data_IF_130548761411
#
_entry.id   IF_130548761411
#
_cell.length_a   1.000
_cell.length_b   1.000
_cell.length_c   1.000
_cell.angle_alpha   90.00
_cell.angle_beta   90.00
_cell.angle_gamma   90.00
#
_symmetry.space_group_name_H-M   'P 1'
#
loop_
_entity.id
_entity.type
_entity.pdbx_description
1 polymer ?
#
# COMPACT_ATOMS: atom_id res chain seq x y z
N UNK A 1 -8.21 -7.91 -17.66
CA UNK A 1 -8.96 -7.32 -16.46
C UNK A 1 -8.29 -5.52 -16.78
N UNK A 2 -9.77 -5.04 -15.67
CA UNK A 2 -9.38 -3.26 -15.67
C UNK A 2 -8.81 -3.18 -14.45
N UNK A 3 -7.90 -3.05 -13.75
CA UNK A 3 -7.17 -2.76 -12.84
C UNK A 3 -6.81 -0.99 -12.15
N UNK A 4 -6.64 -1.05 -10.80
CA UNK A 4 -6.01 0.54 -10.55
C UNK A 4 -5.68 0.22 -9.81
N UNK A 5 -4.38 0.79 -9.73
CA UNK A 5 -3.25 0.60 -8.71
C UNK A 5 -2.77 2.34 -8.65
N UNK A 6 -2.86 2.20 -6.85
CA UNK A 6 -2.36 3.35 -5.92
C UNK A 6 -0.70 3.17 -6.40
N UNK A 7 -0.45 5.00 -6.34
CA UNK A 7 1.46 4.88 -5.75
C UNK A 7 2.07 4.30 -6.87
N UNK A 8 1.76 4.43 -8.16
CA UNK A 8 2.47 4.14 -9.29
C UNK A 8 3.59 4.91 -9.83
N UNK A 9 3.78 6.03 -8.63
CA UNK A 9 5.01 6.94 -9.56
C UNK A 9 6.42 6.16 -9.28
N UNK A 10 6.24 5.62 -8.32
CA UNK A 10 8.15 4.59 -8.09
C UNK A 10 7.77 3.86 -7.13
N UNK A 11 8.92 2.39 -7.18
CA UNK A 11 8.91 1.26 -6.37
C UNK A 11 7.59 0.38 -6.39
N UNK A 12 7.56 -0.04 -6.06
CA UNK A 12 6.28 -1.80 -6.28
C UNK A 12 5.82 -1.34 -7.03
N UNK A 13 4.31 -0.17 -6.77
CA UNK A 13 3.68 0.50 -7.55
C UNK A 13 3.54 0.60 -9.37
N UNK A 14 4.80 0.92 -9.04
CA UNK A 14 5.50 1.46 -10.45
C UNK A 14 5.92 -0.20 -11.64
N UNK A 15 6.77 -1.02 -10.85
CA UNK A 15 6.35 -2.11 -11.10
C UNK A 15 5.37 -2.72 -11.56
N UNK A 16 4.32 -2.50 -10.95
CA UNK A 16 3.40 -3.62 -10.99
C UNK A 16 2.79 -3.20 -12.66
N UNK A 17 2.61 -1.69 -12.54
CA UNK A 17 2.30 -0.90 -13.84
C UNK A 17 2.65 -1.62 -14.56
N UNK A 18 3.95 -1.41 -14.78
CA UNK A 18 4.85 -1.66 -15.72
C UNK A 18 4.47 -2.99 -16.58
N UNK A 19 4.56 -4.38 -15.42
CA UNK A 19 4.70 -4.98 -16.07
C UNK A 19 2.84 -5.84 -15.79
N UNK A 20 2.00 -5.25 -15.17
CA UNK A 20 0.44 -5.32 -15.46
C UNK A 20 -0.34 -5.45 -16.64
N UNK A 21 0.54 -3.92 -17.30
CA UNK A 21 -0.34 -3.22 -18.23
C UNK A 21 0.45 -4.35 -19.59
N UNK A 22 1.24 -5.19 -19.41
CA UNK A 22 1.58 -5.47 -20.91
C UNK A 22 0.42 -7.02 -21.52
N UNK A 23 -0.72 -7.46 -20.04
CA UNK A 23 -1.70 -8.11 -20.44
C UNK A 23 -3.32 -7.70 -19.94
N UNK A 24 -3.17 -6.36 -19.34
CA UNK A 24 -4.33 -5.79 -18.48
C UNK A 24 -4.50 -4.32 -19.29
N UNK A 25 -5.77 -4.42 -19.03
CA UNK A 25 -5.65 -2.50 -18.93
C UNK A 25 -5.63 -1.66 -17.31
N UNK A 26 -4.39 -1.07 -17.36
CA UNK A 26 -4.23 -0.68 -15.92
C UNK A 26 -3.78 0.87 -15.89
N UNK A 27 -5.09 1.18 -14.88
CA UNK A 27 -4.95 3.02 -13.86
C UNK A 27 -3.98 2.76 -13.18
N UNK A 28 -2.66 3.27 -13.37
CA UNK A 28 -1.99 3.58 -12.48
C UNK A 28 -2.19 4.98 -11.89
N UNK A 29 -2.65 5.29 -10.03
CA UNK A 29 -2.27 6.65 -9.53
C UNK A 29 -1.42 7.15 -9.10
N UNK A 30 -0.85 8.52 -9.19
CA UNK A 30 0.23 9.23 -8.87
C UNK A 30 -0.67 10.01 -7.96
N UNK A 31 0.10 10.81 -7.18
CA UNK A 31 -0.10 12.22 -6.15
C UNK A 31 -0.71 12.78 -6.65
N UNK A 32 -0.21 13.67 -7.94
CA UNK A 32 -0.49 14.82 -8.37
C UNK A 32 -2.31 14.07 -9.59
N UNK A 33 -2.91 12.98 -9.99
CA UNK A 33 -3.53 12.75 -10.01
C UNK A 33 -5.28 12.63 -8.76
N UNK A 34 -4.72 11.76 -7.48
CA UNK A 34 -5.33 11.48 -6.78
C UNK A 34 -4.40 11.88 -5.51
N UNK A 35 -4.39 13.08 -4.46
CA UNK A 35 -3.57 13.14 -3.69
C UNK A 35 -4.40 12.02 -2.19
N UNK A 36 -3.96 11.03 -1.85
CA UNK A 36 -4.61 10.31 -0.87
C UNK A 36 -4.38 10.46 0.67
N UNK A 37 -3.38 11.66 0.71
CA UNK A 37 -3.60 12.13 1.96
C UNK A 37 -4.30 13.71 2.09
N UNK A 38 -5.32 13.75 1.39
CA UNK A 38 -6.36 14.90 1.53
C UNK A 38 -7.72 13.83 1.07
N UNK A 39 -7.96 13.75 2.63
CA UNK A 39 -9.57 12.99 2.55
C UNK A 39 -11.21 13.99 1.79
N UNK A 40 -10.90 15.02 1.30
CA UNK A 40 -11.81 15.27 0.46
C UNK A 40 -11.15 15.17 -0.84
N UNK A 41 -10.39 14.94 -1.53
CA UNK A 41 -10.03 14.27 -2.70
C UNK A 41 -10.20 12.71 -2.83
N UNK A 42 -9.99 12.21 -2.18
CA UNK A 42 -10.29 10.53 -1.93
C UNK A 42 -11.96 10.41 -1.76
N UNK A 43 -12.85 11.33 -1.00
CA UNK A 43 -14.06 11.17 -0.85
C UNK A 43 -14.96 11.54 -2.09
N UNK A 44 -14.30 12.25 -3.21
CA UNK A 44 -14.52 13.26 -4.17
C UNK A 44 -14.13 12.54 -5.22
N UNK A 45 -13.62 11.20 -5.44
CA UNK A 45 -12.85 10.39 -6.54
C UNK A 45 -13.62 9.35 -7.34
N UNK A 46 -14.02 9.97 -8.60
CA UNK A 46 -14.76 8.99 -9.26
C UNK A 46 -14.29 8.01 -9.48
N UNK A 47 -14.92 6.65 -8.79
CA UNK A 47 -14.17 5.54 -8.98
C UNK A 47 -14.18 4.53 -10.19
N UNK A 48 -14.06 4.51 -11.43
CA UNK A 48 -14.23 4.24 -12.45
C UNK A 48 -14.74 2.35 -12.48
N UNK A 49 -15.04 1.53 -12.98
CA UNK A 49 -15.57 0.29 -12.98
C UNK A 49 -14.28 -0.13 -13.04
N UNK A 50 -13.75 -1.10 -11.93
CA UNK A 50 -12.55 -2.21 -11.88
C UNK A 50 -12.74 -3.60 -11.78
N UNK A 51 -11.97 -4.76 -12.35
CA UNK A 51 -11.85 -5.70 -12.01
C UNK A 51 -10.96 -6.25 -10.68
N UNK A 52 -10.48 -4.78 -10.15
CA UNK A 52 -9.54 -5.74 -9.26
C UNK A 52 -8.50 -3.69 -9.42
N UNK A 53 -8.48 -3.64 -7.41
CA UNK A 53 -8.09 -2.59 -7.13
C UNK A 53 -7.02 -3.20 -6.05
N UNK A 54 -5.58 -2.37 -6.38
CA UNK A 54 -4.70 -2.72 -5.66
C UNK A 54 -4.03 -1.16 -5.16
N UNK A 55 -4.60 -1.24 -3.65
CA UNK A 55 -3.97 -0.23 -2.75
C UNK A 55 -2.18 -0.73 -2.30
N UNK A 56 -1.57 0.02 -3.10
CA UNK A 56 -0.43 -0.04 -2.97
C UNK A 56 0.73 0.91 -2.78
N UNK A 57 -0.13 2.20 -2.82
CA UNK A 57 0.42 3.30 -2.59
C UNK A 57 0.92 3.30 -0.65
N UNK A 58 1.74 4.36 -0.04
CA UNK A 58 2.00 4.15 1.06
C UNK A 58 3.27 5.77 1.57
N UNK A 59 3.26 5.65 2.68
CA UNK A 59 3.71 6.81 3.35
C UNK A 59 4.57 6.58 4.37
N UNK A 60 5.75 6.77 4.75
CA UNK A 60 6.34 6.76 6.05
C UNK A 60 7.09 8.34 6.07
N UNK A 61 6.62 9.71 6.77
CA UNK A 61 7.17 10.90 6.49
C UNK A 61 7.77 11.40 8.34
N UNK A 62 8.87 12.26 7.96
CA UNK A 62 9.10 12.54 9.75
C UNK A 62 10.43 11.65 10.34
N UNK A 63 10.91 10.81 9.94
CA UNK A 63 12.13 10.12 9.77
C UNK A 63 11.62 9.32 11.27
N UNK A 64 12.43 8.64 11.65
CA UNK A 64 12.52 7.60 12.87
C UNK A 64 12.39 8.14 14.10
N UNK A 65 11.69 8.82 14.45
CA UNK A 65 11.54 9.46 16.02
C UNK A 65 10.84 9.70 17.19
N UNK A 66 10.85 9.67 18.13
CA UNK A 66 9.65 9.70 19.15
C UNK A 66 8.50 10.02 18.73
N UNK A 67 6.96 9.03 19.01
CA UNK A 67 5.36 10.00 18.38
C UNK A 67 5.39 11.52 19.07
N UNK A 68 5.99 11.36 20.51
CA UNK A 68 5.39 12.72 20.75
C UNK A 68 6.40 14.05 19.62
N UNK A 69 7.09 14.04 19.05
CA UNK A 69 7.74 14.48 18.42
C UNK A 69 7.56 14.80 17.14
N UNK A 70 6.62 14.07 16.69
CA UNK A 70 6.02 13.92 15.04
C UNK A 70 5.95 15.22 14.58
N UNK A 71 5.57 16.21 13.74
CA UNK A 71 4.63 16.71 13.73
C UNK A 71 3.11 16.26 13.47
N UNK A 72 2.18 17.13 13.83
CA UNK A 72 0.61 16.46 13.90
C UNK A 72 0.07 16.30 12.61
N UNK A 73 0.45 16.78 11.23
CA UNK A 73 0.28 17.06 9.85
C UNK A 73 1.08 15.83 9.10
N UNK A 74 1.90 15.49 9.65
CA UNK A 74 2.83 14.20 9.15
C UNK A 74 2.45 12.75 9.59
N UNK A 75 1.82 12.73 11.26
CA UNK A 75 0.83 11.44 11.59
C UNK A 75 -0.77 11.89 11.09
N UNK A 76 -0.95 12.71 10.62
CA UNK A 76 -2.41 12.65 9.67
C UNK A 76 -2.10 12.33 8.23
N UNK A 77 -1.03 12.81 7.76
CA UNK A 77 -0.45 12.02 6.21
C UNK A 77 -0.01 10.59 6.39
N UNK A 78 0.51 10.53 7.09
CA UNK A 78 0.53 8.89 7.20
C UNK A 78 -0.56 8.09 7.26
N UNK A 79 -1.78 8.74 8.42
CA UNK A 79 -3.44 7.57 8.52
C UNK A 79 -3.78 8.10 7.64
N UNK A 80 -4.00 8.89 7.23
CA UNK A 80 -4.64 9.08 5.71
C UNK A 80 -4.40 8.68 4.39
N UNK A 81 -3.43 8.60 4.19
CA UNK A 81 -2.66 7.59 3.26
C UNK A 81 -2.83 6.32 2.92
N UNK A 82 -2.00 5.72 4.33
CA UNK A 82 -1.84 4.35 4.35
C UNK A 82 -3.25 3.34 4.84
N UNK A 83 -4.25 4.52 5.58
CA UNK A 83 -5.12 3.56 6.07
C UNK A 83 -6.83 3.88 5.61
N UNK A 84 -6.78 5.40 5.46
CA UNK A 84 -8.32 6.10 5.28
C UNK A 84 -8.29 5.75 3.57
N UNK A 85 -7.53 6.33 3.06
CA UNK A 85 -7.38 5.89 1.40
C UNK A 85 -8.05 4.91 0.55
N UNK A 86 -6.77 3.93 1.54
CA UNK A 86 -7.47 2.46 1.26
C UNK A 86 -8.77 1.94 1.08
N UNK A 87 -9.73 2.21 2.07
CA UNK A 87 -10.78 1.95 3.15
C UNK A 87 -11.68 2.30 2.26
N UNK A 88 -11.68 3.46 1.73
CA UNK A 88 -12.74 4.90 1.33
C UNK A 88 -12.39 4.30 -0.25
N UNK A 89 -11.35 3.66 -0.95
CA UNK A 89 -10.83 3.11 -2.14
C UNK A 89 -11.32 2.08 -2.62
N UNK A 90 -11.56 1.33 -1.50
CA UNK A 90 -12.16 -0.30 -1.29
C UNK A 90 -13.93 -0.25 -1.19
N UNK A 91 -14.44 0.29 -0.33
CA UNK A 91 -15.38 0.78 -0.52
C UNK A 91 -16.31 1.08 -1.76
N UNK A 92 -15.95 2.37 -2.34
CA UNK A 92 -15.95 2.75 -4.15
C UNK A 92 -16.11 1.50 -4.89
N UNK A 93 -14.79 0.88 -4.55
CA UNK A 93 -14.58 0.01 -5.82
C UNK A 93 -15.60 -1.05 -5.34
N UNK A 94 -16.54 -1.12 -4.21
CA UNK A 94 -17.03 -2.14 -4.09
C UNK A 94 -18.59 -1.45 -4.14
N UNK A 95 -18.71 -0.76 -4.19
CA UNK A 95 -19.83 -0.11 -5.07
C UNK A 95 -20.26 -0.07 -6.24
N UNK A 96 -19.00 0.25 -7.08
CA UNK A 96 -19.64 0.12 -8.66
C UNK A 96 -19.13 -1.39 -9.04
N UNK A 97 -18.08 -2.36 -8.23
CA UNK A 97 -18.69 -3.65 -8.67
C UNK A 97 -18.44 -4.26 -7.42
N UNK A 98 -19.19 -5.42 -6.86
CA UNK A 98 -19.83 -5.85 -5.72
C UNK A 98 -18.74 -7.41 -6.02
N UNK A 99 -17.99 -7.73 -6.75
CA UNK A 99 -16.99 -8.88 -7.13
C UNK A 99 -15.51 -8.23 -7.55
N UNK A 100 -15.51 -6.96 -7.29
CA UNK A 100 -14.19 -6.19 -7.56
C UNK A 100 -13.34 -7.03 -6.68
N UNK A 101 -11.72 -7.35 -6.91
CA UNK A 101 -10.62 -7.98 -6.31
C UNK A 101 -10.27 -6.60 -5.67
N UNK A 102 -10.48 -7.07 -4.20
CA UNK A 102 -9.40 -5.88 -3.74
C UNK A 102 -8.09 -6.64 -3.14
N UNK A 103 -6.95 -5.75 -2.87
CA UNK A 103 -5.49 -6.19 -2.81
C UNK A 103 -5.36 -4.96 -1.85
N UNK A 104 -4.40 -5.59 -0.36
CA UNK A 104 -4.26 -4.86 0.00
C UNK A 104 -2.90 -4.64 0.62
N UNK A 105 -1.92 -3.91 0.48
CA UNK A 105 -0.22 -3.95 0.72
C UNK A 105 -0.36 -3.77 2.19
N UNK A 106 0.13 -4.67 2.74
CA UNK A 106 0.46 -4.34 4.19
C UNK A 106 2.20 -4.45 4.84
N UNK A 107 2.39 -4.63 5.78
CA UNK A 107 4.20 -4.44 5.83
C UNK A 107 4.55 -5.45 6.79
N UNK A 108 5.26 -5.94 6.93
CA UNK A 108 6.03 -6.89 7.91
C UNK A 108 6.17 -5.99 9.74
N UNK A 109 6.30 -4.64 9.46
CA UNK A 109 5.71 -4.09 10.63
C UNK A 109 4.18 -3.88 11.16
N UNK A 110 3.52 -4.64 11.09
CA UNK A 110 2.20 -4.87 11.43
C UNK A 110 2.43 -6.34 12.15
N UNK A 111 4.00 -6.69 12.84
CA UNK A 111 3.99 -7.13 12.74
C UNK A 111 5.09 -7.94 14.42
N UNK A 112 5.82 -6.97 13.60
CA UNK A 112 7.24 -7.07 14.60
C UNK A 112 7.42 -4.88 14.31
N UNK A 113 6.79 -4.65 15.71
CA UNK A 113 6.91 -3.18 16.01
C UNK A 113 8.50 -2.90 16.48
N UNK A 114 8.60 -1.70 15.99
CA UNK A 114 10.24 -1.37 15.72
C UNK A 114 10.16 0.26 16.31
N UNK A 115 10.60 0.44 17.78
CA UNK A 115 11.04 1.86 18.35
C UNK A 115 10.78 3.00 17.61
N UNK A 116 10.27 3.73 17.42
CA UNK A 116 9.86 5.22 16.75
C UNK A 116 8.99 5.12 15.12
N UNK A 117 8.26 4.38 15.22
CA UNK A 117 7.53 4.26 14.29
C UNK A 117 5.83 3.45 14.14
N UNK A 118 5.71 4.46 15.06
CA UNK A 118 4.34 4.18 15.60
C UNK A 118 3.09 4.30 14.66
N UNK A 119 3.28 5.63 14.24
CA UNK A 119 2.12 6.01 13.07
C UNK A 119 1.94 5.16 11.95
N UNK A 120 3.89 4.77 11.35
CA UNK A 120 3.27 3.79 10.32
C UNK A 120 2.95 2.57 10.61
N UNK A 121 3.60 1.75 11.81
CA UNK A 121 2.69 0.48 12.36
C UNK A 121 1.58 -0.01 12.39
N UNK A 122 1.02 1.49 13.19
CA UNK A 122 -0.51 1.79 13.38
C UNK A 122 -1.29 1.38 12.31
N UNK A 123 -0.53 2.67 11.36
CA UNK A 123 -1.96 2.04 10.11
C UNK A 123 -1.48 0.60 9.18
N UNK A 124 -0.47 -0.06 9.11
CA UNK A 124 -0.28 -1.04 8.36
C UNK A 124 -1.08 -2.27 9.05
N UNK A 125 -1.05 -2.29 10.35
CA UNK A 125 -2.05 -3.13 11.26
C UNK A 125 -3.23 -3.23 11.28
N UNK A 126 -3.68 -1.56 11.15
CA UNK A 126 -5.19 -1.33 10.77
C UNK A 126 -5.65 -2.07 9.66
N UNK A 127 -4.95 -1.57 8.74
CA UNK A 127 -5.18 -2.06 7.50
C UNK A 127 -5.34 -3.61 6.76
N UNK A 128 -4.03 -4.39 7.87
CA UNK A 128 -3.76 -5.88 7.72
C UNK A 128 -5.60 -6.16 8.84
N UNK A 129 -6.24 -5.67 9.62
CA UNK A 129 -7.51 -5.89 9.95
C UNK A 129 -8.48 -5.60 9.44
N UNK A 130 -8.76 -4.20 8.61
CA UNK A 130 -9.30 -4.27 7.93
C UNK A 130 -9.55 -5.25 6.82
N UNK A 131 -8.58 -5.48 6.38
CA UNK A 131 -8.74 -6.47 5.07
C UNK A 131 -8.97 -7.92 5.69
N UNK A 132 -9.07 -8.44 6.86
CA UNK A 132 -9.45 -9.82 7.52
C UNK A 132 -11.27 -9.10 7.52
N UNK A 133 -11.28 -8.48 8.03
CA UNK A 133 -12.74 -7.73 7.83
C UNK A 133 -13.66 -7.52 6.94
N UNK A 134 -13.10 -7.45 5.92
CA UNK A 134 -13.46 -6.82 4.38
C UNK A 134 -14.22 -8.85 3.97
N UNK A 135 -12.87 -9.76 4.36
CA UNK A 135 -13.14 -10.81 3.52
C UNK A 135 -14.49 -12.08 3.96
N UNK A 136 -14.65 -11.30 5.94
CA UNK A 136 -15.83 -11.75 6.34
C UNK A 136 -17.52 -11.24 5.44
N UNK A 137 -17.10 -9.74 5.73
CA UNK A 137 -18.44 -9.43 5.21
C UNK A 137 -18.61 -9.58 3.60
N UNK A 138 -17.81 -9.41 2.48
CA UNK A 138 -17.87 -9.61 1.23
C UNK A 138 -17.25 -11.22 0.87
N UNK A 139 -17.92 -12.16 1.29
CA UNK A 139 -17.66 -13.19 0.60
C UNK A 139 -17.71 -13.43 -0.80
N UNK A 140 -17.98 -12.51 -1.82
CA UNK A 140 -18.42 -12.07 -3.22
C UNK A 140 -16.91 -11.36 -3.60
N UNK A 141 -16.64 -10.81 -2.56
CA UNK A 141 -15.08 -10.21 -3.08
C UNK A 141 -14.27 -10.93 -2.47
N UNK A 142 -13.02 -10.91 -3.60
CA UNK A 142 -11.50 -11.63 -3.58
C UNK A 142 -10.54 -10.22 -2.69
N UNK A 143 -10.28 -10.89 -1.91
CA UNK A 143 -9.56 -9.84 -0.56
C UNK A 143 -8.32 -10.48 -0.49
N UNK A 144 -7.02 -10.01 -1.26
CA UNK A 144 -6.33 -10.77 -0.91
C UNK A 144 -5.05 -9.59 -0.13
N UNK A 145 -4.30 -9.74 0.97
CA UNK A 145 -3.59 -9.55 1.82
C UNK A 145 -1.73 -9.36 1.47
N UNK A 146 -1.05 -8.75 0.78
CA UNK A 146 0.53 -8.78 0.67
C UNK A 146 1.14 -8.29 1.25
N UNK A 147 1.93 -8.56 2.42
CA UNK A 147 2.71 -8.59 3.31
C UNK A 147 4.04 -8.17 3.23
N UNK A 148 4.58 -7.09 2.15
CA UNK A 148 5.72 -6.97 1.91
C UNK A 148 6.73 -6.31 3.43
N UNK A 149 8.11 -7.20 3.21
CA UNK A 149 9.36 -6.99 3.76
C UNK A 149 9.68 -5.26 3.29
N UNK A 150 11.16 -5.69 4.23
CA UNK A 150 12.21 -4.36 3.06
C UNK A 150 12.50 -5.04 1.84
N UNK A 151 11.86 -4.02 1.25
CA UNK A 151 12.11 -3.70 -0.31
C UNK A 151 13.05 -2.31 -0.66
N UNK A 152 14.35 -2.27 -0.98
CA UNK A 152 14.73 -1.78 -1.88
C UNK A 152 14.20 -0.33 -3.25
N UNK A 153 13.75 0.49 -2.45
CA UNK A 153 13.17 1.59 -3.18
C UNK A 153 13.30 3.02 -2.83
N UNK A 154 12.22 4.06 -3.42
CA UNK A 154 12.40 5.28 -2.56
C UNK A 154 11.80 5.69 -1.61
N UNK A 155 10.68 5.01 -1.01
CA UNK A 155 10.04 4.77 0.50
C UNK A 155 10.68 5.24 1.25
N UNK A 156 11.95 4.20 1.43
CA UNK A 156 12.82 4.71 3.36
C UNK A 156 13.89 5.98 2.67
N UNK A 157 14.02 6.28 1.64
CA UNK A 157 14.48 7.71 1.42
C UNK A 157 13.19 8.62 1.34
N UNK A 158 12.31 8.87 1.01
CA UNK A 158 11.12 9.84 1.35
C UNK A 158 11.04 9.80 3.02
N UNK A 159 11.47 8.40 3.95
CA UNK A 159 11.09 8.76 5.02
C UNK A 159 11.94 9.30 5.74
N UNK A 160 13.28 9.43 5.46
CA UNK A 160 14.43 10.24 5.75
C UNK A 160 14.31 11.30 5.22
N UNK A 161 13.51 11.92 4.66
CA UNK A 161 13.69 13.40 3.66
C UNK A 161 13.55 14.30 4.81
N UNK A 162 15.08 15.23 4.88
CA UNK A 162 15.55 15.98 6.29
C UNK A 162 16.19 15.06 7.51
N UNK A 163 16.12 14.34 7.14
CA UNK A 163 17.19 13.65 8.18
C UNK A 163 17.68 12.49 7.66
N UNK A 164 18.62 13.02 6.57
CA UNK A 164 19.71 11.62 5.88
C UNK A 164 20.10 11.11 6.65
N UNK A 165 21.47 11.35 7.65
CA UNK A 165 22.34 11.35 8.27
C UNK A 165 22.01 10.18 9.06
N UNK A 166 20.60 9.98 9.32
CA UNK A 166 19.91 8.49 9.70
C UNK A 166 19.57 7.36 8.54
N UNK A 167 19.68 7.89 7.09
CA UNK A 167 19.20 6.97 6.27
C UNK A 167 20.46 5.77 6.12
N UNK A 168 21.63 5.72 6.50
CA UNK A 168 23.22 5.28 5.96
C UNK A 168 23.05 3.60 6.62
N UNK A 169 22.26 2.98 6.99
CA UNK A 169 22.18 1.22 7.29
C UNK A 169 20.79 1.02 7.11
N UNK A 170 19.88 1.16 6.45
CA UNK A 170 18.52 0.73 6.83
C UNK A 170 18.77 -0.97 5.56
N UNK A 171 19.45 -0.55 4.18
CA UNK A 171 19.58 -1.85 3.81
C UNK A 171 21.08 -2.73 4.03
N UNK A 172 20.66 -3.11 4.16
CA UNK A 172 21.69 -4.48 4.87
C UNK A 172 21.55 -5.54 3.70
N UNK A 173 22.20 -6.24 3.56
CA UNK A 173 22.48 -7.75 3.08
C UNK A 173 20.91 -8.33 2.95
N UNK A 174 19.81 -7.75 3.73
CA UNK A 174 19.06 -9.01 3.74
C UNK A 174 17.84 -7.85 3.26
N UNK A 175 17.34 -7.22 2.05
CA UNK A 175 16.68 -6.88 1.08
C UNK A 175 15.98 -7.37 -0.25
N UNK A 176 14.67 -7.33 -0.34
CA UNK A 176 14.04 -7.31 -1.49
C UNK A 176 14.33 -6.42 -2.81
N UNK A 177 14.40 -6.81 -3.68
CA UNK A 177 14.43 -5.56 -5.19
C UNK A 177 13.06 -5.83 -5.39
N UNK A 178 12.79 -4.86 -6.01
CA UNK A 178 11.35 -4.29 -6.52
C UNK A 178 10.60 -5.66 -7.68
N UNK A 179 11.82 -6.23 -8.91
CA UNK A 179 11.41 -6.98 -9.59
C UNK A 179 11.25 -8.23 -8.67
N UNK A 180 12.05 -9.13 -8.06
CA UNK A 180 11.65 -9.58 -6.47
C UNK A 180 10.32 -9.65 -6.38
N UNK A 181 9.75 -8.54 -5.89
CA UNK A 181 8.75 -8.42 -5.41
C UNK A 181 7.75 -8.50 -6.25
N UNK A 182 7.38 -7.54 -7.15
CA UNK A 182 6.56 -7.66 -8.47
C UNK A 182 6.62 -9.20 -8.93
N UNK A 183 7.35 -9.74 -9.36
CA UNK A 183 7.20 -11.13 -9.53
C UNK A 183 6.36 -12.25 -8.81
N UNK A 184 7.01 -12.40 -7.50
CA UNK A 184 6.11 -12.95 -6.47
C UNK A 184 4.74 -12.15 -6.35
N UNK A 185 4.02 -11.06 -6.25
CA UNK A 185 2.65 -10.76 -6.58
C UNK A 185 2.42 -11.02 -8.11
N UNK A 186 2.76 -11.32 -8.79
CA UNK A 186 2.29 -11.65 -10.21
C UNK A 186 1.70 -13.28 -10.02
N UNK A 187 2.76 -13.65 -9.09
CA UNK A 187 2.11 -15.70 -9.09
C UNK A 187 0.95 -15.62 -8.42
N UNK A 188 0.83 -14.62 -7.78
CA UNK A 188 -0.62 -14.98 -6.51
C UNK A 188 -1.91 -13.84 -6.80
N UNK A 189 -1.37 -12.83 -7.85
CA UNK A 189 -2.55 -12.14 -7.70
C UNK A 189 -3.79 -12.70 -8.47
N UNK A 190 -3.60 -13.53 -9.33
CA UNK A 190 -4.80 -13.82 -10.38
C UNK A 190 -5.34 -15.05 -9.66
N UNK A 191 -4.36 -15.81 -8.54
CA UNK A 191 -5.41 -17.48 -7.81
C UNK A 191 -5.84 -16.90 -6.71
N UNK A 192 -7.15 -16.68 -6.92
CA UNK A 192 -9.03 -16.72 -5.94
C UNK A 192 -8.60 -17.12 -4.38
N UNK A 193 -7.58 -18.13 -4.78
CA UNK A 193 -7.73 -19.14 -3.39
C UNK A 193 -6.91 -18.56 -2.34
N UNK A 194 -6.08 -17.97 -3.00
CA UNK A 194 -4.96 -17.07 -2.01
C UNK A 194 -5.37 -15.94 -1.27
N UNK A 195 -5.19 -15.94 -0.29
CA UNK A 195 -5.88 -14.82 0.45
C UNK A 195 -4.94 -13.58 1.37
N UNK A 196 -3.70 -14.19 1.12
CA UNK A 196 -2.76 -13.92 1.94
C UNK A 196 -1.09 -13.99 1.26
N UNK A 197 -0.29 -13.75 1.08
CA UNK A 197 0.79 -13.90 1.37
C UNK A 197 2.21 -13.02 1.84
N UNK A 198 3.10 -13.46 2.51
CA UNK A 198 4.27 -12.99 2.63
C UNK A 198 5.29 -12.50 2.02
N UNK A 199 6.02 -11.89 1.78
CA UNK A 199 6.98 -11.45 1.20
C UNK A 199 7.70 -11.01 1.63
N UNK A 200 8.94 -11.60 1.96
CA UNK A 200 10.24 -11.12 2.72
C UNK A 200 11.02 -11.42 2.42
N UNK A 201 12.24 -11.12 2.93
CA UNK A 201 14.50 -11.59 3.06
C UNK A 201 14.34 -12.84 3.53
#
# INVERSE_FOLDING_TARGET
MKILITGTASGVGEGLLLSLSKSNEVIGLIRNELDLSNVVDVTAFNMPHVDMLINCAGTDIGGKIEFAKHNTIEVVTIINTNLIAPVLLSQKALQVNSKCKIVNVTSTNNIKYYPNNLAYSLTKKSLESFTDMLRVEYLSANVLEIRLGLTKTNFNRNRFKGHEERFSDIYTDKHLTVEEVVTKIEEVLFNNTIKFVEIAP
#
